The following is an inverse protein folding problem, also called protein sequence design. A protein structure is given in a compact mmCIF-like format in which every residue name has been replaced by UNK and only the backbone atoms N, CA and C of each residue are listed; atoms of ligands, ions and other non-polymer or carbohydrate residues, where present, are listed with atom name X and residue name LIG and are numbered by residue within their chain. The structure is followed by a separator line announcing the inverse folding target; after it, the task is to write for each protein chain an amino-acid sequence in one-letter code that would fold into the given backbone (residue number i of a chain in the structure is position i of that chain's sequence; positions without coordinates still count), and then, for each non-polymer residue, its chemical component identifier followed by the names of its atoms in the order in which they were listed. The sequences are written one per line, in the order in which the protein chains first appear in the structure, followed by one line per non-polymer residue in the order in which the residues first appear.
data_IF_047348565805
#
_entry.id   IF_047348565805
#
_cell.length_a   1.000
_cell.length_b   1.000
_cell.length_c   1.000
_cell.angle_alpha   90.00
_cell.angle_beta   90.00
_cell.angle_gamma   90.00
#
_symmetry.space_group_name_H-M   'P 1'
#
loop_
_entity.id
_entity.type
_entity.pdbx_description
1 polymer ?
#
# COMPACT_ATOMS: atom_id res chain seq x y z
N UNK A 1 -8.79 4.62 20.14
CA UNK A 1 -7.85 4.15 19.40
C UNK A 1 -6.85 4.74 18.29
N UNK A 2 -5.57 4.18 18.93
CA UNK A 2 -5.05 4.79 17.11
C UNK A 2 -5.43 4.35 16.21
N UNK A 3 -5.52 4.93 14.90
CA UNK A 3 -6.22 4.21 13.71
C UNK A 3 -4.63 3.27 13.13
N UNK A 4 -5.57 2.29 12.14
CA UNK A 4 -4.21 0.91 11.58
C UNK A 4 -3.58 1.89 10.76
N UNK A 5 -2.29 2.34 10.62
CA UNK A 5 -1.89 2.98 9.08
C UNK A 5 -1.65 1.78 7.96
N UNK A 6 -2.10 1.78 7.07
CA UNK A 6 -2.07 0.93 5.62
C UNK A 6 -1.49 1.94 4.29
N UNK A 7 -0.78 1.19 3.85
CA UNK A 7 0.25 1.84 2.75
C UNK A 7 -0.41 1.11 1.44
N UNK A 8 -0.76 1.48 0.50
CA UNK A 8 -1.15 1.36 -0.76
C UNK A 8 -0.10 1.39 -1.45
N UNK A 9 0.84 0.05 -2.10
CA UNK A 9 1.79 0.17 -2.91
C UNK A 9 1.67 0.79 -4.06
N UNK A 10 1.74 1.78 -5.14
CA UNK A 10 1.30 2.34 -6.51
C UNK A 10 1.22 3.58 -6.85
N UNK A 11 0.89 3.99 -7.82
CA UNK A 11 1.44 5.36 -8.56
C UNK A 11 0.34 6.13 -8.66
N UNK A 12 -0.42 6.47 -7.81
CA UNK A 12 -2.25 6.97 -7.61
C UNK A 12 -1.82 7.81 -8.41
N UNK A 13 -2.98 7.57 -9.33
CA UNK A 13 -3.75 8.90 -10.05
C UNK A 13 -5.11 8.75 -9.69
N UNK A 14 -5.62 9.60 -9.90
CA UNK A 14 -6.81 10.08 -9.47
C UNK A 14 -7.91 10.44 -10.38
N UNK A 15 -7.49 9.62 -12.21
CA UNK A 15 -8.48 9.43 -12.70
C UNK A 15 -8.30 7.55 -12.74
N UNK A 16 -7.89 7.07 -11.84
CA UNK A 16 -8.03 5.79 -12.08
C UNK A 16 -9.26 5.27 -11.40
N UNK A 17 -10.23 4.50 -11.88
CA UNK A 17 -11.74 3.80 -11.27
C UNK A 17 -11.15 2.92 -10.05
N UNK A 18 -10.06 2.60 -10.66
CA UNK A 18 -9.57 1.15 -9.63
C UNK A 18 -8.77 2.17 -8.54
N UNK A 19 -7.88 2.18 -8.71
CA UNK A 19 -7.32 3.41 -7.84
C UNK A 19 -8.62 4.39 -6.43
N UNK A 20 -9.20 4.42 -6.96
CA UNK A 20 -10.51 5.20 -5.97
C UNK A 20 -11.53 3.76 -5.72
N UNK A 21 -11.26 2.75 -6.09
CA UNK A 21 -12.39 1.84 -5.58
C UNK A 21 -11.15 1.23 -4.51
N UNK A 22 -10.22 1.11 -4.55
CA UNK A 22 -9.17 0.88 -3.65
C UNK A 22 -9.67 1.29 -2.08
N UNK A 23 -9.50 2.52 -2.73
CA UNK A 23 -9.59 4.04 -1.03
C UNK A 23 -11.08 3.24 -0.73
N UNK A 24 -12.19 3.13 -1.14
CA UNK A 24 -13.51 2.92 -1.03
C UNK A 24 -13.70 1.51 -0.38
N UNK A 25 -12.66 0.43 -0.53
CA UNK A 25 -12.80 -0.50 0.08
C UNK A 25 -12.37 -1.22 1.27
N UNK A 26 -11.11 -0.21 1.44
CA UNK A 26 -10.50 -0.29 2.76
C UNK A 26 -11.47 0.82 3.93
N UNK A 27 -11.84 1.88 2.95
CA UNK A 27 -13.18 2.60 4.42
C UNK A 27 -14.27 1.84 4.85
N UNK A 28 -14.61 1.18 3.77
CA UNK A 28 -15.74 0.00 4.05
C UNK A 28 -15.27 -1.49 4.64
N UNK A 29 -14.50 -1.29 4.63
CA UNK A 29 -14.24 -2.69 6.14
C UNK A 29 -13.77 -1.59 7.06
N UNK A 30 -12.87 -0.11 7.32
CA UNK A 30 -12.58 0.21 8.14
C UNK A 30 -13.84 0.65 9.19
N UNK A 31 -14.93 0.67 8.61
CA UNK A 31 -16.42 0.79 9.01
C UNK A 31 -17.27 -0.43 9.49
N UNK A 32 -17.00 -1.35 8.64
CA UNK A 32 -17.57 -2.88 9.03
C UNK A 32 -16.63 -3.31 10.66
N UNK A 33 -15.99 -2.82 10.68
CA UNK A 33 -14.80 -3.32 11.87
C UNK A 33 -14.96 -2.44 12.90
N UNK A 34 -15.09 -0.96 12.72
CA UNK A 34 -15.22 0.01 13.65
C UNK A 34 -14.03 0.29 14.50
N UNK A 35 -13.44 0.04 12.74
CA UNK A 35 -11.85 0.62 13.45
C UNK A 35 -11.08 1.61 12.10
N UNK A 36 -10.20 2.39 13.01
CA UNK A 36 -10.09 3.72 12.25
C UNK A 36 -8.95 3.20 11.61
N UNK A 37 -8.90 3.80 10.10
CA UNK A 37 -7.49 3.42 9.15
C UNK A 37 -7.00 5.10 9.16
N UNK A 38 -6.09 5.10 8.26
CA UNK A 38 -4.84 6.15 7.98
C UNK A 38 -4.42 5.10 6.70
N UNK A 39 -5.00 6.27 5.55
CA UNK A 39 -4.31 5.21 4.07
C UNK A 39 -3.48 5.92 3.59
N UNK A 40 -2.47 5.55 3.53
CA UNK A 40 -1.11 6.18 2.39
C UNK A 40 -0.58 5.49 1.23
N UNK A 41 -0.88 6.49 -0.27
CA UNK A 41 -0.30 5.98 -1.35
C UNK A 41 1.13 6.22 -0.97
N UNK A 42 1.91 5.04 -2.00
CA UNK A 42 2.79 5.04 -1.28
C UNK A 42 3.49 4.85 -3.13
N UNK A 43 4.09 6.04 -3.56
CA UNK A 43 4.41 5.64 -5.27
C UNK A 43 5.79 4.66 -5.12
N UNK A 44 5.85 3.95 -6.32
CA UNK A 44 6.88 2.70 -6.78
C UNK A 44 8.22 3.37 -6.68
N UNK A 45 8.83 4.48 -7.23
CA UNK A 45 10.31 4.45 -7.39
C UNK A 45 11.17 4.44 -6.60
N UNK A 46 10.77 5.24 -4.70
CA UNK A 46 11.45 5.39 -4.28
C UNK A 46 11.71 4.33 -3.60
N UNK A 47 10.94 3.03 -3.79
CA UNK A 47 11.40 1.76 -3.08
C UNK A 47 12.15 0.42 -3.87
N UNK A 48 12.80 1.09 -4.97
CA UNK A 48 14.35 0.77 -5.86
C UNK A 48 15.38 0.82 -4.85
N UNK A 49 15.29 1.74 -3.87
CA UNK A 49 16.16 1.92 -3.04
C UNK A 49 16.28 1.56 -1.39
N UNK A 50 17.26 0.65 -0.93
CA UNK A 50 17.24 0.16 0.69
C UNK A 50 16.92 0.88 1.61
N UNK A 51 17.15 2.36 1.21
CA UNK A 51 16.83 3.52 2.48
C UNK A 51 15.44 3.46 2.43
N UNK A 52 14.97 3.60 1.53
CA UNK A 52 13.71 3.96 1.73
C UNK A 52 12.44 2.68 1.95
N UNK A 53 12.98 1.43 1.74
CA UNK A 53 12.29 -0.01 1.66
C UNK A 53 12.10 0.33 3.39
N UNK A 54 13.09 0.50 4.03
CA UNK A 54 12.77 0.58 5.26
C UNK A 54 11.43 1.30 5.84
N UNK A 55 11.50 2.48 5.44
CA UNK A 55 9.91 3.00 6.23
C UNK A 55 9.05 2.03 5.73
N UNK A 56 8.63 1.29 5.00
CA UNK A 56 7.36 0.06 5.17
C UNK A 56 7.22 -0.32 6.15
N UNK A 57 8.43 -0.30 7.50
CA UNK A 57 7.94 -1.24 8.60
C UNK A 57 6.72 -0.26 9.52
N UNK A 58 6.71 0.72 9.24
CA UNK A 58 5.62 1.87 9.67
C UNK A 58 4.07 1.75 9.35
N UNK A 59 4.28 0.37 8.68
CA UNK A 59 2.55 0.31 8.69
C UNK A 59 2.39 -0.77 8.89
N UNK A 60 0.98 -1.10 9.34
CA UNK A 60 0.39 -2.56 10.15
C UNK A 60 -0.25 -3.27 8.99
N UNK A 61 0.02 -3.08 7.55
CA UNK A 61 -0.82 -3.74 6.14
C UNK A 61 -0.17 -2.89 4.83
N UNK A 62 -0.07 -3.82 3.87
CA UNK A 62 0.35 -3.02 2.92
C UNK A 62 -0.60 -3.98 1.54
N UNK A 63 -1.04 -2.68 0.46
CA UNK A 63 -1.86 -3.38 -0.06
C UNK A 63 -1.26 -2.78 -1.65
N UNK A 64 -0.72 -4.01 -2.40
CA UNK A 64 -0.52 -3.95 -4.34
C UNK A 64 -1.38 -3.70 -4.83
N UNK A 65 -1.52 -2.22 -5.34
CA UNK A 65 -2.52 -1.38 -6.05
C UNK A 65 -2.88 -2.51 -7.25
N UNK A 66 -3.76 -1.99 -7.65
CA UNK A 66 -4.05 -2.59 -9.07
C UNK A 66 -3.84 -1.79 -10.12
N UNK A 67 -3.52 -1.66 -11.60
CA UNK A 67 -3.40 -0.51 -12.70
C UNK A 67 -1.74 -0.81 -13.03
N UNK A 68 -1.18 -1.80 -13.26
CA UNK A 68 0.06 -2.01 -13.50
C UNK A 68 0.28 -1.70 -15.41
N UNK A 69 0.81 -0.85 -15.77
CA UNK A 69 2.66 -1.12 -15.54
C UNK A 69 2.31 0.33 -14.19
N UNK A 70 3.40 -0.15 -13.15
CA UNK A 70 3.61 0.53 -12.25
C UNK A 70 4.79 1.82 -12.86
N UNK A 71 5.01 3.26 -12.11
CA UNK A 71 6.53 3.65 -13.19
C UNK A 71 7.49 2.90 -12.58
N UNK A 72 7.75 2.16 -11.55
CA UNK A 72 8.69 1.49 -10.86
C UNK A 72 8.19 -0.07 -11.05
N UNK A 73 8.46 -0.97 -11.88
CA UNK A 73 8.59 -2.24 -11.70
C UNK A 73 9.32 -3.00 -10.29
N UNK A 74 10.28 -2.41 -9.94
CA UNK A 74 11.28 -2.97 -9.58
C UNK A 74 11.38 -2.94 -7.64
N UNK A 75 10.75 -1.15 -7.70
CA UNK A 75 10.25 -1.24 -6.57
C UNK A 75 8.94 -1.32 -5.90
N UNK A 76 8.21 -1.67 -6.54
CA UNK A 76 7.09 -3.02 -6.47
C UNK A 76 7.36 -3.87 -6.09
N UNK A 77 7.82 -4.68 -6.78
CA UNK A 77 8.64 -6.13 -6.22
C UNK A 77 9.43 -5.67 -4.91
N UNK A 78 10.01 -4.96 -5.12
CA UNK A 78 10.60 -4.96 -3.39
C UNK A 78 9.89 -4.75 -2.40
N UNK A 79 9.46 -3.77 -2.81
CA UNK A 79 8.01 -3.72 -1.61
C UNK A 79 7.46 -4.78 -1.33
N UNK A 80 7.02 -5.78 -2.09
CA UNK A 80 6.35 -7.35 -2.34
C UNK A 80 7.11 -8.05 -1.35
N UNK A 81 8.70 -8.08 -1.68
CA UNK A 81 9.40 -8.90 -1.05
C UNK A 81 9.57 -8.40 0.62
N UNK A 82 10.11 -7.11 0.86
CA UNK A 82 10.18 -6.06 1.90
C UNK A 82 8.92 -6.72 2.84
N UNK A 83 7.26 -6.92 2.22
CA UNK A 83 6.55 -7.25 3.21
C UNK A 83 6.44 -8.51 3.55
N UNK A 84 6.52 -9.56 2.69
CA UNK A 84 6.85 -10.60 3.10
C UNK A 84 8.14 -11.13 4.08
N UNK A 85 9.21 -10.51 4.03
CA UNK A 85 10.96 -11.03 4.55
C UNK A 85 10.34 -10.08 5.93
N UNK A 86 9.28 -9.60 6.13
CA UNK A 86 9.20 -8.68 7.22
C UNK A 86 7.78 -8.94 8.23
N UNK A 87 7.38 -10.06 7.67
CA UNK A 87 5.82 -10.41 8.46
C UNK A 87 4.72 -9.33 8.21
N UNK A 88 4.99 -8.10 7.35
CA UNK A 88 4.15 -7.09 7.43
C UNK A 88 2.87 -8.14 6.69
N UNK A 89 1.57 -7.67 6.83
CA UNK A 89 0.58 -8.22 5.90
C UNK A 89 0.21 -7.75 4.61
N UNK A 90 0.07 -8.63 3.73
CA UNK A 90 -0.04 -7.79 2.38
C UNK A 90 -0.89 -8.14 1.21
N UNK A 91 -1.55 -7.87 1.04
CA UNK A 91 -2.64 -7.98 -0.27
C UNK A 91 -2.41 -7.84 -1.63
N UNK A 92 -2.79 -8.33 -3.14
CA UNK A 92 -2.55 -7.48 -4.08
C UNK A 92 -3.67 -7.85 -4.63
N UNK A 93 -4.23 -6.91 -5.84
CA UNK A 93 -5.34 -7.31 -6.57
C UNK A 93 -4.39 -7.10 -7.86
#
# INVERSE_FOLDING_TARGET
MQPLSIGIIGDFDAANPTHAATNAALQHAAHALSTPIDIAWLSTPPYESEEQIHALKAYHGLWGAPGSPYESRDGAINAIRYAREHDIPFLGT
#
